data_IF_138424041277
#
_entry.id   IF_138424041277
#
_cell.length_a   1.000
_cell.length_b   1.000
_cell.length_c   1.000
_cell.angle_alpha   90.00
_cell.angle_beta   90.00
_cell.angle_gamma   90.00
#
_symmetry.space_group_name_H-M   'P 1'
#
loop_
_entity.id
_entity.type
_entity.pdbx_description
1 polymer ?
#
# COMPACT_ATOMS: atom_id res chain seq x y z
N UNK A 1 -3.44 38.62 5.78
CA UNK A 1 -2.27 39.21 5.86
C UNK A 1 -2.01 39.33 7.10
N UNK A 2 -0.86 37.76 7.22
CA UNK A 2 -0.35 38.15 8.53
C UNK A 2 1.30 37.79 7.83
N UNK A 3 2.08 38.64 8.25
CA UNK A 3 3.66 39.09 8.45
C UNK A 3 4.41 37.69 8.70
N UNK A 4 5.08 37.27 7.55
CA UNK A 4 6.12 36.13 7.59
C UNK A 4 7.34 37.25 8.12
N UNK A 5 7.91 37.01 9.18
CA UNK A 5 9.22 37.25 9.51
C UNK A 5 10.33 36.71 9.41
N UNK A 6 10.93 37.06 8.50
CA UNK A 6 11.94 35.98 7.54
C UNK A 6 13.43 35.90 8.95
N UNK A 7 14.09 35.31 9.75
CA UNK A 7 14.61 35.26 10.56
C UNK A 7 16.43 35.01 9.43
N UNK A 8 17.35 36.17 9.55
CA UNK A 8 17.89 36.11 7.94
C UNK A 8 19.48 35.49 9.17
N UNK A 9 19.62 34.16 9.26
CA UNK A 9 21.15 33.75 9.89
C UNK A 9 22.33 33.94 9.07
N UNK A 10 23.29 34.90 9.36
CA UNK A 10 24.28 35.37 8.73
C UNK A 10 25.35 34.16 9.25
N UNK A 11 26.32 33.58 8.31
CA UNK A 11 27.45 32.71 8.78
C UNK A 11 28.36 33.17 8.31
N UNK A 12 29.27 33.61 9.11
CA UNK A 12 31.27 33.89 8.51
C UNK A 12 31.42 32.86 8.50
N UNK A 13 32.28 32.32 7.54
CA UNK A 13 33.54 32.06 7.03
C UNK A 13 34.85 32.44 8.05
N UNK A 14 35.77 31.50 8.50
CA UNK A 14 36.59 31.73 9.64
C UNK A 14 37.86 32.18 8.76
N UNK A 15 37.53 32.78 7.88
CA UNK A 15 38.83 33.67 6.63
C UNK A 15 38.43 34.84 5.99
N UNK A 16 37.16 35.37 6.76
CA UNK A 16 36.46 36.74 6.05
C UNK A 16 36.27 36.81 5.03
N UNK A 17 35.78 35.98 4.11
CA UNK A 17 36.12 35.98 2.75
C UNK A 17 34.02 36.02 2.78
N UNK A 18 33.85 36.50 1.67
CA UNK A 18 32.53 36.22 1.87
C UNK A 18 31.56 35.67 0.49
N UNK A 19 31.37 34.23 1.03
CA UNK A 19 30.90 33.24 0.33
C UNK A 19 29.93 33.54 -0.39
N UNK A 20 29.28 33.40 -2.18
CA UNK A 20 28.27 33.99 -2.53
C UNK A 20 27.21 32.69 -2.26
N UNK A 21 26.09 33.36 -1.59
CA UNK A 21 25.25 32.03 -0.98
C UNK A 21 24.54 31.72 -2.59
N UNK A 22 24.88 30.20 -2.82
CA UNK A 22 24.05 29.08 -3.62
C UNK A 22 23.20 28.97 -3.12
N UNK A 23 21.97 29.83 -3.62
CA UNK A 23 20.18 29.34 -2.28
C UNK A 23 19.89 28.18 -2.44
N UNK A 24 20.28 27.58 -1.57
CA UNK A 24 19.30 25.91 -1.25
C UNK A 24 18.27 26.56 -1.94
N UNK A 25 17.91 25.11 -2.47
CA UNK A 25 16.17 25.09 -3.26
C UNK A 25 15.28 25.34 -1.85
N UNK A 26 14.36 25.84 -1.91
CA UNK A 26 13.57 25.51 -0.39
C UNK A 26 12.70 24.80 -0.68
N UNK A 27 13.14 24.24 0.76
CA UNK A 27 12.73 22.38 0.79
C UNK A 27 11.26 23.23 0.61
N UNK A 28 10.64 22.46 0.10
CA UNK A 28 9.36 22.89 -0.48
C UNK A 28 8.78 21.32 0.74
N UNK A 29 7.92 22.71 1.06
CA UNK A 29 7.03 22.42 2.61
C UNK A 29 6.36 21.40 2.00
N UNK A 30 6.37 19.84 2.84
CA UNK A 30 5.54 19.18 2.29
C UNK A 30 3.85 19.24 2.44
N UNK A 31 3.45 19.06 2.02
CA UNK A 31 2.06 19.85 1.67
C UNK A 31 1.17 19.38 3.20
N UNK A 32 0.75 20.26 3.15
CA UNK A 32 -0.41 20.34 4.80
C UNK A 32 -1.06 19.21 4.50
N UNK A 33 -1.52 19.07 5.96
CA UNK A 33 -2.82 17.51 5.70
C UNK A 33 -3.78 17.99 4.81
N UNK A 34 -4.51 19.54 4.60
CA UNK A 34 -5.46 20.39 4.47
C UNK A 34 -5.40 20.68 2.97
N UNK A 35 -4.15 20.20 2.05
CA UNK A 35 -3.54 21.15 1.15
C UNK A 35 -3.14 19.47 -0.07
N UNK A 36 -3.64 18.37 1.10
CA UNK A 36 -3.04 16.94 0.45
C UNK A 36 -4.72 16.42 -0.35
N UNK A 37 -5.01 17.00 -0.85
CA UNK A 37 -6.34 16.81 -1.66
C UNK A 37 -6.55 14.73 -1.23
N UNK A 38 -7.97 14.76 -0.86
CA UNK A 38 -8.83 13.51 -0.47
C UNK A 38 -8.87 12.71 -2.59
N UNK A 39 -7.32 11.86 -2.81
CA UNK A 39 -7.47 10.85 -3.48
C UNK A 39 -8.29 10.22 -3.06
N UNK A 40 -9.67 9.99 -4.00
CA UNK A 40 -10.51 9.32 -4.45
C UNK A 40 -10.16 7.39 -4.37
N UNK A 41 -9.84 7.01 -3.25
CA UNK A 41 -9.07 5.68 -3.44
C UNK A 41 -9.26 4.34 -4.27
N UNK A 42 -8.06 3.98 -4.42
CA UNK A 42 -7.91 2.98 -5.78
C UNK A 42 -8.95 2.03 -4.96
N UNK A 43 -9.03 1.28 -5.54
CA UNK A 43 -10.10 -0.12 -5.51
C UNK A 43 -8.96 -1.58 -5.12
N UNK A 44 -9.18 -2.47 -4.50
CA UNK A 44 -8.39 -3.37 -4.47
C UNK A 44 -9.09 -4.70 -4.27
N UNK A 45 -8.61 -5.67 -4.81
CA UNK A 45 -9.47 -7.02 -5.34
C UNK A 45 -8.46 -7.91 -4.96
N UNK A 46 -8.14 -8.67 -3.69
CA UNK A 46 -6.65 -9.48 -3.34
C UNK A 46 -7.93 -11.20 -3.05
N UNK A 47 -7.31 -12.08 -4.05
CA UNK A 47 -7.78 -12.93 -3.72
C UNK A 47 -6.67 -14.20 -3.36
N UNK A 48 -6.90 -15.36 -2.24
CA UNK A 48 -5.94 -16.13 -1.49
C UNK A 48 -6.71 -17.05 -1.40
N UNK A 49 -5.56 -18.12 -1.61
CA UNK A 49 -5.94 -19.43 -1.70
C UNK A 49 -5.17 -20.58 -1.13
N UNK A 50 -4.75 -21.32 -0.91
CA UNK A 50 -3.79 -22.81 -0.10
C UNK A 50 -2.47 -23.22 -1.83
N UNK A 51 -3.25 -22.68 -2.50
CA UNK A 51 -2.38 -23.23 -3.69
C UNK A 51 -2.56 -24.77 -3.89
N UNK A 52 -3.41 -25.87 -2.87
CA UNK A 52 -3.71 -26.93 -3.27
C UNK A 52 -5.34 -27.26 -3.65
N UNK A 53 -5.46 -26.56 -2.89
CA UNK A 53 -7.32 -26.66 -2.81
C UNK A 53 -7.99 -25.37 -3.48
N UNK A 54 -8.30 -25.51 -4.63
CA UNK A 54 -9.24 -24.62 -5.81
C UNK A 54 -10.56 -24.10 -4.98
N UNK A 55 -11.29 -25.62 -4.11
CA UNK A 55 -12.55 -25.09 -3.50
C UNK A 55 -12.92 -24.78 -2.39
N UNK A 56 -11.48 -23.65 -1.78
CA UNK A 56 -11.59 -23.24 -0.64
C UNK A 56 -10.96 -22.04 -0.64
N UNK A 57 -11.54 -20.81 -0.74
CA UNK A 57 -10.87 -19.62 -1.31
C UNK A 57 -11.14 -17.97 -0.39
N UNK A 58 -10.52 -17.23 0.26
CA UNK A 58 -10.76 -16.11 0.44
C UNK A 58 -10.76 -14.61 -0.53
N UNK A 59 -11.50 -13.81 -0.66
CA UNK A 59 -11.53 -12.76 -1.58
C UNK A 59 -11.63 -11.57 -0.24
N UNK A 60 -10.60 -10.64 -0.19
CA UNK A 60 -10.29 -9.34 0.65
C UNK A 60 -10.21 -8.41 -1.02
N UNK A 61 -12.00 -7.67 -0.62
CA UNK A 61 -12.07 -6.33 -1.04
C UNK A 61 -12.34 -5.35 -0.40
N UNK A 62 -11.67 -4.02 -1.02
CA UNK A 62 -11.61 -2.80 -0.33
C UNK A 62 -10.99 -1.73 -1.08
N UNK A 63 -10.43 -0.67 -0.05
CA UNK A 63 -10.16 0.40 -1.01
C UNK A 63 -8.70 0.74 -0.30
N UNK A 64 -7.70 1.50 -0.83
CA UNK A 64 -6.45 1.77 -0.38
C UNK A 64 -5.95 3.18 -1.28
N UNK A 65 -4.99 3.64 -0.16
CA UNK A 65 -4.81 5.21 -0.60
C UNK A 65 -3.24 5.03 -1.68
N UNK A 66 -2.81 3.68 -1.76
CA UNK A 66 -1.64 3.92 -2.94
C UNK A 66 -1.81 2.40 -3.54
N UNK A 67 -1.98 1.88 -4.48
CA UNK A 67 -1.76 0.57 -5.15
C UNK A 67 -0.46 0.15 -5.03
N UNK A 68 0.45 0.91 -5.57
CA UNK A 68 2.01 0.52 -5.13
C UNK A 68 2.16 0.02 -3.56
N UNK A 69 2.08 1.10 -3.25
CA UNK A 69 2.26 0.67 -1.58
C UNK A 69 1.88 -0.79 -1.08
N UNK A 70 0.29 -0.75 -1.35
CA UNK A 70 -0.13 -2.07 -0.54
C UNK A 70 0.46 -3.32 -1.65
N UNK A 71 0.35 -3.25 -3.13
CA UNK A 71 0.70 -4.69 -3.51
C UNK A 71 2.53 -5.12 -2.75
N UNK A 72 3.00 -3.67 -2.66
CA UNK A 72 4.90 -4.21 -2.43
C UNK A 72 4.75 -4.90 -0.70
N UNK A 73 3.29 -4.54 -0.23
CA UNK A 73 3.27 -4.65 1.62
C UNK A 73 2.85 -6.16 1.29
N UNK A 74 1.76 -6.12 0.66
CA UNK A 74 0.79 -7.52 0.33
C UNK A 74 1.82 -8.57 0.27
N UNK A 75 2.81 -8.12 -1.10
CA UNK A 75 3.60 -9.55 -1.64
C UNK A 75 4.63 -9.69 -0.33
N UNK A 76 5.09 -8.91 -0.19
CA UNK A 76 5.91 -8.99 1.34
C UNK A 76 5.51 -9.84 2.56
N UNK A 77 4.23 -9.66 3.12
CA UNK A 77 3.85 -10.80 4.31
C UNK A 77 3.30 -11.94 3.59
N UNK A 78 3.50 -12.19 2.07
CA UNK A 78 2.57 -13.26 1.29
C UNK A 78 3.90 -13.89 1.33
N UNK A 79 5.28 -13.62 1.07
CA UNK A 79 6.63 -14.55 0.89
C UNK A 79 7.09 -14.58 2.61
N UNK A 80 6.56 -14.06 3.21
CA UNK A 80 6.93 -14.16 4.80
C UNK A 80 6.38 -15.42 5.33
N UNK A 81 5.29 -15.95 4.24
CA UNK A 81 4.53 -17.04 5.05
C UNK A 81 5.25 -18.21 3.95
N UNK A 82 5.73 -18.08 3.18
CA UNK A 82 5.87 -19.17 2.37
C UNK A 82 4.93 -19.41 1.09
N UNK A 83 4.17 -17.80 0.99
CA UNK A 83 3.18 -18.10 -0.14
C UNK A 83 3.72 -17.25 -1.28
N UNK A 84 3.08 -17.59 -2.17
CA UNK A 84 3.48 -17.15 -3.80
C UNK A 84 2.41 -15.92 -4.47
N UNK A 85 2.64 -15.13 -5.12
CA UNK A 85 1.67 -14.16 -5.90
C UNK A 85 1.84 -15.05 -7.06
N UNK A 86 0.47 -15.27 -7.84
CA UNK A 86 0.11 -16.52 -8.70
C UNK A 86 0.15 -15.40 -9.82
N UNK A 87 -0.80 -14.34 -9.68
CA UNK A 87 -1.67 -13.45 -10.48
C UNK A 87 -1.59 -12.35 -9.66
N UNK A 88 -1.05 -10.63 -10.36
CA UNK A 88 -1.47 -9.38 -10.28
C UNK A 88 -1.37 -8.85 -11.49
N UNK A 89 -2.69 -8.30 -11.47
CA UNK A 89 -3.18 -7.16 -12.45
C UNK A 89 -3.61 -5.66 -12.08
N UNK A 90 -2.62 -4.90 -12.30
CA UNK A 90 -3.31 -3.44 -12.14
C UNK A 90 -3.85 -2.70 -13.66
N UNK A 91 -4.89 -1.90 -13.44
CA UNK A 91 -5.61 -1.62 -14.23
C UNK A 91 -5.93 -0.21 -13.67
N UNK A 92 -5.67 0.49 -14.59
CA UNK A 92 -6.37 2.02 -14.86
C UNK A 92 -7.20 2.57 -15.69
N UNK A 93 -8.04 2.47 -14.69
CA UNK A 93 -9.61 2.90 -15.32
C UNK A 93 -10.09 4.27 -15.99
N UNK A 94 -8.61 4.92 -15.30
CA UNK A 94 -8.97 6.25 -15.89
C UNK A 94 -7.30 7.06 -15.43
N UNK A 95 -7.48 7.90 -15.80
CA UNK A 95 -6.01 8.88 -15.12
C UNK A 95 -5.87 8.83 -13.29
N UNK A 96 -7.08 8.37 -12.94
CA UNK A 96 -7.22 8.51 -11.52
C UNK A 96 -7.34 7.62 -10.72
N UNK A 97 -8.50 6.50 -10.76
CA UNK A 97 -8.92 5.25 -10.84
C UNK A 97 -8.27 4.35 -10.88
N UNK A 98 -7.48 3.93 -10.16
CA UNK A 98 -6.40 2.33 -10.47
C UNK A 98 -7.57 1.58 -9.08
N UNK A 99 -7.05 0.18 -10.37
CA UNK A 99 -8.01 -1.25 -9.14
C UNK A 99 -6.83 -2.19 -9.96
N UNK A 100 -6.47 -2.73 -8.12
CA UNK A 100 -5.31 -3.89 -8.17
C UNK A 100 -6.32 -5.00 -8.47
N UNK A 101 -6.12 -6.04 -8.48
CA UNK A 101 -6.54 -7.38 -8.96
C UNK A 101 -5.44 -7.93 -8.61
N UNK A 102 -5.20 -8.99 -7.16
CA UNK A 102 -4.03 -9.64 -6.64
C UNK A 102 -4.44 -11.08 -6.62
N UNK A 103 -4.04 -12.24 -7.01
CA UNK A 103 -4.19 -13.42 -6.62
C UNK A 103 -2.79 -14.14 -6.14
N UNK A 104 -3.23 -14.55 -4.73
CA UNK A 104 -2.05 -15.30 -4.25
C UNK A 104 -2.11 -16.41 -3.90
N UNK A 105 -1.30 -17.75 -3.22
CA UNK A 105 -1.18 -18.63 -2.67
C UNK A 105 -0.74 -18.50 -1.65
N UNK A 106 -1.26 -19.05 -0.38
CA UNK A 106 -0.71 -19.27 1.56
C UNK A 106 -0.68 -20.43 1.83
N UNK A 107 0.51 -20.70 1.90
CA UNK A 107 -0.20 -21.90 2.92
C UNK A 107 -0.63 -22.27 4.38
N UNK A 108 -1.13 -23.18 4.95
CA UNK A 108 -1.84 -22.94 5.90
C UNK A 108 -2.98 -21.64 6.40
N UNK A 109 -3.49 -21.58 4.95
CA UNK A 109 -4.10 -19.99 4.95
C UNK A 109 -5.59 -20.27 5.83
N UNK A 110 -6.31 -21.92 5.66
CA UNK A 110 -7.42 -22.10 6.54
C UNK A 110 -6.69 -22.64 7.78
N UNK A 111 -5.50 -23.59 7.83
CA UNK A 111 -5.23 -23.34 9.25
C UNK A 111 -5.06 -23.58 10.50
N UNK A 112 -4.89 -24.19 11.49
CA UNK A 112 -4.62 -23.67 12.84
C UNK A 112 -2.78 -23.30 13.44
N UNK A 113 -2.40 -21.84 13.34
CA UNK A 113 -3.40 -20.72 14.07
C UNK A 113 -3.70 -20.22 12.09
N UNK A 114 -4.98 -19.64 11.80
CA UNK A 114 -5.06 -19.47 10.30
C UNK A 114 -4.12 -18.45 9.76
N UNK A 115 -3.57 -18.06 8.73
CA UNK A 115 -2.74 -17.40 7.97
C UNK A 115 -3.57 -16.16 8.09
N UNK A 116 -4.62 -16.32 6.90
CA UNK A 116 -5.56 -15.12 6.62
C UNK A 116 -5.87 -13.98 7.49
N UNK A 117 -5.62 -14.15 8.92
CA UNK A 117 -5.67 -13.03 9.70
C UNK A 117 -4.52 -12.15 9.75
N UNK A 118 -3.23 -12.96 9.56
CA UNK A 118 -2.24 -12.23 9.40
C UNK A 118 -1.85 -11.28 7.94
N UNK A 119 -2.63 -11.92 6.98
CA UNK A 119 -2.95 -11.19 5.21
C UNK A 119 -3.74 -10.09 5.60
N UNK A 120 -4.45 -10.21 6.67
CA UNK A 120 -5.44 -9.27 6.68
C UNK A 120 -4.87 -7.71 7.60
N UNK A 121 -4.14 -8.12 8.42
CA UNK A 121 -3.14 -7.18 9.17
C UNK A 121 -1.85 -6.71 7.80
N UNK A 122 -1.85 -7.24 7.04
CA UNK A 122 -0.80 -7.21 5.95
C UNK A 122 -1.39 -5.75 5.05
N UNK A 123 -2.41 -6.41 4.66
CA UNK A 123 -3.58 -5.43 4.17
C UNK A 123 -3.90 -4.03 4.99
N UNK A 124 -4.04 -4.03 5.73
CA UNK A 124 -4.27 -2.76 6.73
C UNK A 124 -2.47 -2.12 6.98
N UNK A 125 -1.54 -2.59 7.16
CA UNK A 125 -0.71 -2.12 7.40
C UNK A 125 0.04 -1.27 5.90
N UNK A 126 -0.53 -1.93 5.31
CA UNK A 126 -0.11 -1.26 3.65
C UNK A 126 -1.34 0.00 3.32
N UNK A 127 -2.33 0.12 4.47
CA UNK A 127 -3.20 1.36 4.28
C UNK A 127 -4.18 0.84 3.10
N UNK A 128 -4.54 -0.30 3.41
CA UNK A 128 -5.73 -0.54 2.89
C UNK A 128 -6.91 -1.32 3.62
N UNK A 129 -7.95 -0.04 2.86
CA UNK A 129 -9.05 -0.59 4.17
C UNK A 129 -10.14 -1.74 3.71
N UNK A 130 -10.33 -2.71 4.22
CA UNK A 130 -11.41 -4.15 3.92
C UNK A 130 -12.17 -3.52 4.09
N UNK A 131 -13.67 -3.31 2.90
CA UNK A 131 -15.02 -3.32 3.17
C UNK A 131 -15.63 -4.56 2.82
N UNK A 132 -15.30 -5.84 2.50
CA UNK A 132 -16.13 -6.86 2.53
C UNK A 132 -14.72 -8.25 2.52
N UNK A 133 -15.44 -9.13 3.23
CA UNK A 133 -14.76 -10.09 2.85
C UNK A 133 -15.02 -11.43 3.01
N UNK A 134 -15.11 -12.22 1.13
CA UNK A 134 -15.63 -13.06 0.89
C UNK A 134 -14.91 -14.48 0.92
N UNK A 135 -15.72 -15.35 1.95
CA UNK A 135 -15.18 -16.91 2.04
C UNK A 135 -16.18 -17.79 1.32
N UNK A 136 -15.53 -18.77 0.23
CA UNK A 136 -15.87 -19.88 -0.53
C UNK A 136 -15.38 -20.70 -0.25
N UNK A 137 -16.66 -21.59 0.00
CA UNK A 137 -16.64 -23.05 0.50
C UNK A 137 -17.27 -24.06 -0.79
N UNK A 138 -16.80 -24.55 -1.80
CA UNK A 138 -17.24 -25.66 -2.60
C UNK A 138 -17.10 -26.28 -1.86
N UNK A 139 -18.19 -27.87 -1.76
CA UNK A 139 -18.64 -29.06 -1.27
C UNK A 139 -18.46 -29.73 -2.33
N UNK A 140 -17.35 -30.07 -2.90
CA UNK A 140 -16.98 -31.42 -3.65
C UNK A 140 -16.61 -31.01 -5.69
N UNK A 141 -15.93 -29.86 -4.84
CA UNK A 141 -15.01 -29.84 -6.55
C UNK A 141 -13.90 -31.47 -6.67
N UNK A 142 -14.30 -31.78 -7.98
CA UNK A 142 -12.91 -32.53 -8.36
C UNK A 142 -12.34 -31.60 -9.18
N UNK A 143 -11.13 -32.09 -9.03
CA UNK A 143 -9.83 -31.30 -9.57
C UNK A 143 -10.24 -31.80 -11.40
#
# INVERSE_FOLDING_TARGET
MPLLSQELVTVFGLDGSALSLEARPPLLSLPLTEEQGLTIGSVFTIRASNGVDSCRRLSLLGFCHSVDHLHEKVELVVRQRGGAVVSSERQLTSALAERLHMCIAIPLLFGVPPEHERLRAGVLAGGGIIDRVVQQWLVGCVP
#
